data_IF_245697043125
#
_entry.id   IF_245697043125
#
_cell.length_a   1.000
_cell.length_b   1.000
_cell.length_c   1.000
_cell.angle_alpha   90.00
_cell.angle_beta   90.00
_cell.angle_gamma   90.00
#
_symmetry.space_group_name_H-M   'P 1'
#
loop_
_entity.id
_entity.type
_entity.pdbx_description
1 polymer ?
#
# COMPACT_ATOMS: atom_id res chain seq x y z
N UNK A 1 25.04 5.08 1.71
CA UNK A 1 23.74 4.27 0.63
C UNK A 1 22.00 4.77 0.99
N UNK A 2 21.80 5.03 2.13
CA UNK A 2 19.85 5.59 2.14
C UNK A 2 20.04 7.15 1.92
N UNK A 3 21.08 7.92 2.29
CA UNK A 3 20.40 9.30 1.92
C UNK A 3 20.24 9.76 0.60
N UNK A 4 21.32 9.02 -0.31
CA UNK A 4 21.29 9.15 -1.88
C UNK A 4 20.14 8.44 -2.58
N UNK A 5 19.56 7.75 -2.18
CA UNK A 5 17.98 7.02 -2.60
C UNK A 5 16.39 7.87 -2.41
N UNK A 6 16.85 8.68 -0.34
CA UNK A 6 16.27 9.32 -0.23
C UNK A 6 16.04 10.82 -0.83
N UNK A 7 17.02 11.21 -1.12
CA UNK A 7 17.48 12.21 -2.25
C UNK A 7 16.84 12.68 -3.68
N UNK A 8 17.32 11.69 -3.71
CA UNK A 8 16.47 11.01 -5.48
C UNK A 8 15.13 10.75 -5.09
N UNK A 9 14.17 10.19 -4.10
CA UNK A 9 13.02 10.23 -4.26
C UNK A 9 12.34 11.57 -3.91
N UNK A 10 12.75 12.54 -3.14
CA UNK A 10 12.36 13.60 -2.42
C UNK A 10 12.31 14.73 -4.38
N UNK A 11 13.49 14.48 -5.33
CA UNK A 11 13.15 15.32 -6.67
C UNK A 11 12.36 14.79 -6.75
N UNK A 12 12.26 12.94 -7.47
CA UNK A 12 11.30 12.79 -8.20
C UNK A 12 10.29 13.25 -7.67
N UNK A 13 9.49 13.12 -6.28
CA UNK A 13 7.84 13.32 -5.84
C UNK A 13 8.16 15.30 -6.24
N UNK A 14 9.00 16.25 -6.27
CA UNK A 14 8.69 17.02 -6.38
C UNK A 14 8.12 17.79 -7.22
N UNK A 15 8.86 16.65 -8.90
CA UNK A 15 8.78 16.65 -9.99
C UNK A 15 7.68 16.40 -10.16
N UNK A 16 6.91 15.15 -10.05
CA UNK A 16 5.81 14.35 -10.24
C UNK A 16 4.47 14.58 -10.12
N UNK A 17 4.14 15.40 -8.54
CA UNK A 17 2.98 15.30 -7.40
C UNK A 17 2.79 16.74 -7.29
N UNK A 18 1.86 17.36 -6.83
CA UNK A 18 1.69 18.60 -6.28
C UNK A 18 1.17 18.60 -4.87
N UNK A 19 0.64 17.22 -4.42
CA UNK A 19 -0.45 17.00 -3.27
C UNK A 19 0.39 15.96 -2.50
N UNK A 20 1.01 16.26 -1.37
CA UNK A 20 1.44 14.78 -0.40
C UNK A 20 0.45 14.47 0.37
N UNK A 21 -0.44 13.26 0.48
CA UNK A 21 -1.40 13.13 1.59
C UNK A 21 -1.03 12.08 2.78
N UNK A 22 -0.01 11.76 2.38
CA UNK A 22 0.86 10.44 3.54
C UNK A 22 2.18 11.02 4.08
N UNK A 23 2.17 11.28 5.34
CA UNK A 23 3.57 11.01 6.52
C UNK A 23 3.81 9.46 6.51
N UNK A 24 5.05 9.20 7.51
CA UNK A 24 5.51 7.84 7.51
C UNK A 24 4.75 7.43 8.75
N UNK A 25 3.92 8.50 9.35
CA UNK A 25 3.00 8.12 10.70
C UNK A 25 1.78 7.94 10.59
N UNK A 26 1.27 7.98 8.55
CA UNK A 26 -0.03 7.85 8.86
C UNK A 26 -0.09 6.31 7.91
N UNK A 27 1.25 6.18 6.97
CA UNK A 27 1.32 4.94 6.66
C UNK A 27 1.25 3.80 7.51
N UNK A 28 1.99 4.20 8.99
CA UNK A 28 2.09 3.03 9.68
C UNK A 28 0.91 2.82 10.55
N UNK A 29 0.01 4.26 10.67
CA UNK A 29 -1.50 3.80 10.68
C UNK A 29 -2.29 2.82 10.15
N UNK A 30 -2.38 3.12 9.06
CA UNK A 30 -3.27 2.38 7.62
C UNK A 30 -2.59 1.07 7.88
N UNK A 31 -1.03 0.96 7.90
CA UNK A 31 -0.88 -0.99 7.99
C UNK A 31 -1.19 -1.52 9.21
N UNK A 32 -1.44 -1.04 10.65
CA UNK A 32 -1.03 -1.76 11.47
C UNK A 32 -2.99 -1.09 11.89
N UNK A 33 -3.64 -0.56 11.58
CA UNK A 33 -5.11 -0.56 11.89
C UNK A 33 -5.88 -1.72 10.56
N UNK A 34 -5.18 -1.93 9.39
CA UNK A 34 -5.74 -2.44 8.50
C UNK A 34 -5.15 -4.13 8.54
N UNK A 35 -4.25 -4.65 9.51
CA UNK A 35 -3.63 -5.74 9.71
C UNK A 35 -4.33 -6.57 10.89
N UNK A 36 -5.42 -6.89 10.80
CA UNK A 36 -6.74 -8.14 11.46
C UNK A 36 -6.70 -8.83 10.58
N UNK A 37 -7.00 -10.34 11.44
CA UNK A 37 -7.39 -11.05 10.71
C UNK A 37 -8.73 -11.73 9.87
N UNK A 38 -9.52 -11.14 10.09
CA UNK A 38 -10.78 -11.19 9.61
C UNK A 38 -10.86 -10.53 8.48
N UNK A 39 -10.33 -9.37 7.85
CA UNK A 39 -10.43 -9.08 6.97
C UNK A 39 -9.64 -9.78 5.87
N UNK A 40 -8.38 -10.86 5.98
CA UNK A 40 -7.33 -11.41 5.15
C UNK A 40 -7.27 -10.57 4.19
N UNK A 41 -6.61 -9.60 4.74
CA UNK A 41 -5.91 -8.43 3.26
C UNK A 41 -4.35 -9.26 3.14
N UNK A 42 -4.24 -10.04 2.18
CA UNK A 42 -2.63 -10.58 2.20
C UNK A 42 -1.98 -10.01 0.84
N UNK A 43 -2.71 -9.83 0.00
CA UNK A 43 -2.77 -9.11 -1.39
C UNK A 43 -2.78 -7.49 -1.82
N UNK A 44 -1.52 -6.77 -2.38
CA UNK A 44 -2.34 -5.47 -2.70
C UNK A 44 -1.18 -5.26 -3.91
N UNK A 45 -1.71 -3.75 -5.03
CA UNK A 45 -1.34 -3.91 -5.89
C UNK A 45 -0.19 -2.04 -5.31
N UNK A 46 0.88 -2.73 -5.35
CA UNK A 46 1.76 -1.12 -5.09
C UNK A 46 2.17 -0.19 -6.15
N UNK A 47 2.26 0.76 -6.09
CA UNK A 47 2.85 1.76 -7.18
C UNK A 47 3.81 2.82 -6.45
N UNK A 48 4.63 3.09 -6.94
CA UNK A 48 6.15 3.44 -6.49
C UNK A 48 6.06 4.81 -7.48
N UNK A 49 6.48 5.99 -6.86
CA UNK A 49 6.95 7.64 -7.49
C UNK A 49 7.77 7.54 -8.39
N UNK A 50 8.73 5.91 -8.26
CA UNK A 50 9.63 6.67 -8.83
C UNK A 50 9.54 4.99 -10.15
N UNK A 51 8.73 4.18 -10.15
CA UNK A 51 8.59 3.42 -11.34
C UNK A 51 6.65 3.30 -11.73
N UNK A 52 7.18 3.54 -12.89
CA UNK A 52 6.09 3.57 -13.93
C UNK A 52 5.07 2.59 -13.86
N UNK A 53 5.48 1.27 -13.49
CA UNK A 53 4.69 0.21 -13.29
C UNK A 53 4.11 -0.19 -11.67
N UNK A 54 2.68 -0.72 -11.78
CA UNK A 54 2.39 -1.11 -10.34
C UNK A 54 2.76 -2.71 -10.25
N UNK A 55 3.06 -3.59 -9.04
CA UNK A 55 3.21 -4.73 -9.23
C UNK A 55 2.36 -4.72 -8.32
N UNK A 56 2.22 -6.33 -8.29
CA UNK A 56 1.08 -6.94 -7.67
C UNK A 56 2.21 -8.00 -6.29
N UNK A 57 1.78 -7.44 -4.84
CA UNK A 57 2.61 -8.37 -3.99
C UNK A 57 1.33 -8.96 -2.14
N UNK A 58 2.64 -8.74 -1.86
CA UNK A 58 1.58 -8.96 -0.36
C UNK A 58 1.23 -7.54 0.37
N UNK A 59 0.37 -8.09 1.07
CA UNK A 59 -0.17 -6.81 1.70
C UNK A 59 0.93 -6.70 3.31
N UNK A 60 1.58 -5.71 3.88
CA UNK A 60 2.61 -5.71 4.87
C UNK A 60 2.07 -5.98 6.35
N UNK A 61 3.04 -6.27 6.73
CA UNK A 61 1.89 -6.73 7.80
C UNK A 61 2.52 -5.82 9.21
N UNK A 62 1.91 -5.79 10.46
CA UNK A 62 2.25 -4.24 11.34
C UNK A 62 3.34 -4.66 12.36
N UNK A 63 4.04 -6.07 12.32
CA UNK A 63 5.68 -6.81 12.98
C UNK A 63 6.42 -6.34 12.11
N UNK A 64 6.10 -6.27 10.24
CA UNK A 64 7.35 -5.52 9.55
C UNK A 64 7.25 -4.44 9.58
N UNK A 65 6.38 -3.05 10.30
CA UNK A 65 6.97 -2.04 10.10
C UNK A 65 8.60 -1.18 10.86
N UNK A 66 8.62 -0.90 10.29
CA UNK A 66 10.12 0.17 10.65
C UNK A 66 9.34 1.91 10.45
N UNK A 67 10.09 2.58 11.76
CA UNK A 67 9.60 4.37 12.03
C UNK A 67 10.06 4.71 10.64
N UNK A 68 11.27 4.39 10.22
CA UNK A 68 11.21 5.32 8.74
C UNK A 68 10.60 4.22 7.17
N UNK A 69 10.73 2.81 7.42
CA UNK A 69 10.49 1.74 6.39
C UNK A 69 9.61 0.93 6.64
N UNK A 70 8.84 0.27 5.29
CA UNK A 70 8.52 -0.72 5.39
C UNK A 70 9.21 -1.81 5.16
N UNK A 71 9.25 -2.53 6.48
CA UNK A 71 10.53 -3.59 6.86
C UNK A 71 10.62 -4.68 6.03
N UNK A 72 11.29 -5.81 6.00
CA UNK A 72 11.29 -7.12 5.18
C UNK A 72 10.52 -7.65 4.80
N UNK A 73 10.04 -7.26 3.83
CA UNK A 73 9.35 -7.18 2.77
C UNK A 73 9.99 -8.14 1.44
N UNK A 74 9.73 -9.33 0.63
CA UNK A 74 10.55 -9.56 -0.09
C UNK A 74 11.60 -8.76 -1.07
N UNK A 75 11.13 -8.17 -1.37
CA UNK A 75 11.84 -6.73 -2.40
C UNK A 75 13.26 -5.98 -1.21
N UNK A 76 13.32 -6.40 -0.23
CA UNK A 76 13.86 -5.13 0.47
C UNK A 76 12.96 -4.36 1.31
N UNK A 77 12.95 -3.63 2.18
CA UNK A 77 12.79 -2.37 2.94
C UNK A 77 12.85 -1.34 2.08
N UNK A 78 11.80 -0.56 1.68
CA UNK A 78 11.77 0.69 1.49
C UNK A 78 11.21 1.64 2.12
N UNK A 79 11.27 2.99 1.70
CA UNK A 79 10.62 4.48 2.61
C UNK A 79 9.14 4.57 2.59
N UNK A 80 8.48 4.84 3.64
CA UNK A 80 7.09 5.06 3.44
C UNK A 80 6.66 6.25 2.32
N UNK A 81 7.91 7.10 2.07
CA UNK A 81 7.32 8.07 0.87
C UNK A 81 7.56 7.91 -0.94
N UNK A 82 7.68 6.87 -0.65
CA UNK A 82 8.40 5.86 -2.07
C UNK A 82 6.86 5.39 -2.70
N UNK A 83 5.99 5.27 -1.64
CA UNK A 83 4.48 4.87 -2.03
C UNK A 83 3.69 5.88 -2.95
N UNK A 84 3.32 5.46 -3.98
CA UNK A 84 2.29 6.67 -4.37
C UNK A 84 1.05 6.29 -4.31
N UNK A 85 0.25 5.19 -4.70
CA UNK A 85 -0.61 4.57 -4.01
C UNK A 85 -0.52 3.20 -3.75
N UNK A 86 -1.09 2.76 -2.80
CA UNK A 86 -1.53 1.27 -2.99
C UNK A 86 -2.89 0.74 -2.89
N UNK A 87 -3.36 -0.51 -3.61
CA UNK A 87 -4.61 -1.16 -3.88
C UNK A 87 -4.80 -2.12 -3.53
N UNK A 88 -5.53 -2.78 -2.50
CA UNK A 88 -6.25 -3.80 -1.85
C UNK A 88 -7.32 -4.35 -2.59
N UNK A 89 -7.00 -5.66 -3.38
CA UNK A 89 -8.10 -5.91 -4.46
C UNK A 89 -9.13 -6.98 -3.51
N UNK A 90 -10.82 -6.97 -4.13
CA UNK A 90 -11.37 -7.41 -3.28
C UNK A 90 -11.30 -9.03 -3.59
N UNK A 91 -10.43 -9.70 -4.42
CA UNK A 91 -10.24 -11.07 -4.87
C UNK A 91 -8.73 -10.99 -4.81
N UNK A 92 -8.20 -11.85 -3.98
CA UNK A 92 -6.84 -12.04 -3.94
C UNK A 92 -6.50 -13.47 -4.98
N UNK A 93 -5.51 -13.51 -5.80
CA UNK A 93 -5.43 -14.24 -6.46
C UNK A 93 -3.59 -14.90 -6.30
N UNK A 94 -3.70 -15.81 -5.74
CA UNK A 94 -2.14 -16.46 -5.57
C UNK A 94 -1.44 -16.61 -6.82
N UNK A 95 0.08 -16.38 -6.71
CA UNK A 95 0.95 -16.51 -7.99
C UNK A 95 1.18 -17.77 -8.64
N UNK A 96 0.50 -18.04 -9.94
CA UNK A 96 0.50 -19.51 -10.57
C UNK A 96 -0.70 -19.87 -10.67
N UNK A 97 -1.76 -19.28 -9.61
CA UNK A 97 -3.32 -19.65 -9.63
C UNK A 97 -4.12 -18.67 -10.33
N UNK A 98 -3.65 -17.64 -10.58
CA UNK A 98 -4.53 -16.86 -11.55
C UNK A 98 -5.83 -17.44 -11.92
N UNK A 99 -5.51 -17.87 -12.87
CA UNK A 99 -6.88 -18.86 -13.76
C UNK A 99 -7.80 -19.96 -12.97
N UNK A 100 -7.40 -19.92 -11.55
CA UNK A 100 -8.06 -21.07 -10.83
C UNK A 100 -8.74 -20.49 -9.84
N UNK A 101 -10.17 -20.09 -10.17
CA UNK A 101 -11.21 -19.53 -9.01
C UNK A 101 -10.99 -20.01 -7.70
N UNK A 102 -10.83 -21.26 -7.63
CA UNK A 102 -11.16 -22.01 -6.16
C UNK A 102 -10.36 -22.06 -5.07
N UNK A 103 -9.02 -21.16 -5.60
CA UNK A 103 -7.64 -20.71 -5.25
C UNK A 103 -7.47 -19.29 -4.40
N UNK A 104 -8.72 -18.53 -5.28
CA UNK A 104 -9.00 -17.22 -4.86
C UNK A 104 -9.27 -17.13 -3.59
N UNK A 105 -9.12 -16.29 -2.61
CA UNK A 105 -9.83 -15.55 -1.92
C UNK A 105 -9.94 -14.22 -1.36
N UNK A 106 -11.22 -13.94 -0.53
CA UNK A 106 -12.00 -12.40 -0.63
C UNK A 106 -11.33 -11.79 -0.16
N UNK A 107 -11.35 -10.36 0.06
CA UNK A 107 -10.39 -9.81 1.02
C UNK A 107 -11.82 -8.39 1.16
N UNK A 108 -11.66 -8.55 2.44
CA UNK A 108 -13.04 -7.68 2.76
C UNK A 108 -12.58 -5.67 2.80
N UNK A 109 -12.59 -5.49 1.91
CA UNK A 109 -12.34 -3.93 1.25
C UNK A 109 -13.13 -3.26 1.59
N UNK A 110 -14.80 -3.57 2.06
CA UNK A 110 -15.54 -2.72 2.84
C UNK A 110 -15.23 -2.57 4.28
N UNK A 111 -15.12 -3.38 4.77
CA UNK A 111 -14.74 -3.39 6.29
C UNK A 111 -13.19 -2.54 6.46
N UNK A 112 -12.47 -3.11 5.55
CA UNK A 112 -10.61 -1.89 5.89
C UNK A 112 -11.61 -0.91 5.64
N UNK A 113 -12.26 -0.41 4.33
CA UNK A 113 -12.59 0.98 3.95
C UNK A 113 -13.45 1.69 5.50
N UNK A 114 -14.02 0.76 5.95
CA UNK A 114 -14.87 1.45 7.45
C UNK A 114 -13.82 1.81 8.40
N UNK A 115 -12.89 0.46 8.75
CA UNK A 115 -11.61 0.69 9.82
C UNK A 115 -11.13 2.21 9.67
N UNK A 116 -10.50 2.77 8.35
CA UNK A 116 -10.08 3.39 7.38
C UNK A 116 -10.66 4.82 8.00
N UNK A 117 -11.64 4.75 7.75
CA UNK A 117 -12.71 5.94 8.05
C UNK A 117 -12.91 6.17 9.43
N UNK A 118 -13.23 4.94 10.21
CA UNK A 118 -13.10 5.20 12.16
C UNK A 118 -12.11 5.76 12.49
N UNK A 119 -10.60 5.87 12.17
CA UNK A 119 -9.19 6.27 12.68
C UNK A 119 -9.11 7.78 12.16
N UNK A 120 -9.22 8.26 10.64
CA UNK A 120 -8.84 9.23 10.33
C UNK A 120 -9.44 9.02 8.90
N UNK A 121 -9.00 10.80 8.31
CA UNK A 121 -9.44 11.27 6.64
C UNK A 121 -8.47 10.44 6.17
N UNK A 122 -8.21 9.68 5.34
CA UNK A 122 -7.08 9.10 3.94
C UNK A 122 -7.61 9.50 2.76
N UNK A 123 -6.87 9.97 1.56
CA UNK A 123 -7.48 9.65 0.13
C UNK A 123 -7.70 8.75 0.11
N UNK A 124 -8.98 7.68 0.31
CA UNK A 124 -9.29 6.75 -0.89
C UNK A 124 -10.36 7.00 -1.68
N UNK A 125 -9.99 5.65 -2.84
CA UNK A 125 -11.38 5.71 -3.72
C UNK A 125 -11.73 3.93 -4.16
N UNK A 126 -12.83 3.66 -4.57
CA UNK A 126 -13.29 2.76 -4.22
C UNK A 126 -13.15 2.76 -5.96
N UNK A 127 -12.01 1.42 -6.85
CA UNK A 127 -12.27 1.36 -8.31
C UNK A 127 -13.17 -0.32 -8.14
N UNK A 128 -12.98 -0.43 -9.53
CA UNK A 128 -13.98 -1.81 -10.05
C UNK A 128 -13.07 -2.57 -9.53
N UNK A 129 -11.61 -2.58 -9.17
CA UNK A 129 -10.55 -3.54 -8.41
C UNK A 129 -10.82 -3.86 -7.32
N UNK A 130 -10.95 -2.95 -6.54
CA UNK A 130 -10.68 -2.65 -5.06
C UNK A 130 -10.59 -1.74 -4.29
N UNK A 131 -9.78 -1.34 -3.16
CA UNK A 131 -9.48 -0.28 -2.02
C UNK A 131 -8.11 0.37 -2.78
N UNK A 132 -8.67 1.84 -2.94
CA UNK A 132 -7.26 2.31 -3.37
C UNK A 132 -6.67 3.45 -2.75
N UNK A 133 -5.52 3.48 -1.82
CA UNK A 133 -5.26 4.05 -0.49
C UNK A 133 -4.24 5.15 -1.10
N UNK A 134 -4.16 6.77 -1.70
CA UNK A 134 -3.43 7.49 -1.96
C UNK A 134 -2.53 8.25 -1.22
N UNK A 135 -0.80 8.03 -1.98
CA UNK A 135 0.07 8.47 -0.95
C UNK A 135 0.36 10.21 -1.60
N UNK A 136 -0.08 10.47 -3.10
CA UNK A 136 0.55 11.36 -3.73
C UNK A 136 -0.84 11.49 -4.76
N UNK A 137 -1.02 12.93 -5.10
CA UNK A 137 -1.63 13.16 -6.08
C UNK A 137 -1.06 14.58 -7.01
N UNK A 138 -1.38 14.16 -8.42
CA UNK A 138 -1.23 15.29 -9.54
C UNK A 138 -1.63 16.76 -8.84
#
# INVERSE_FOLDING_TARGET
MPARMDEYLDKVIKNRFSISLMSNAKWRKVFTVLDVPELMLNQCYWKFVDNDCEFLGWFTKSDELMEKYVGDYGSGPFAYKRIEWLEIPKVGKPSGYENVPFKHWHQDIDEALSILNSVGHFDTELTDRGLRIYGFRE
#
